data_IF_872807684363
#
_entry.id   IF_872807684363
#
_cell.length_a   1.000
_cell.length_b   1.000
_cell.length_c   1.000
_cell.angle_alpha   90.00
_cell.angle_beta   90.00
_cell.angle_gamma   90.00
#
_symmetry.space_group_name_H-M   'P 1'
#
loop_
_entity.id
_entity.type
_entity.pdbx_description
1 polymer ?
#
# COMPACT_ATOMS: atom_id res chain seq x y z
N UNK A 1 -2.30 5.92 -1.18
CA UNK A 1 -1.86 6.88 0.08
C UNK A 1 -1.31 5.32 1.26
N UNK A 2 -2.28 4.30 1.20
CA UNK A 2 -2.67 3.35 2.19
C UNK A 2 -0.76 2.88 2.38
N UNK A 3 -0.36 2.33 0.74
CA UNK A 3 1.22 1.84 0.86
C UNK A 3 2.51 3.10 1.53
N UNK A 4 1.69 3.69 0.82
CA UNK A 4 3.11 5.31 0.72
C UNK A 4 3.01 6.31 1.83
N UNK A 5 2.39 5.92 2.87
CA UNK A 5 2.47 6.58 4.34
C UNK A 5 3.07 5.95 4.93
N UNK A 6 2.58 4.87 5.21
CA UNK A 6 3.19 3.70 6.35
C UNK A 6 4.98 3.73 6.12
N UNK A 7 5.00 3.86 4.84
CA UNK A 7 6.62 3.65 4.32
C UNK A 7 6.91 4.91 4.32
N UNK A 8 6.72 5.72 4.06
CA UNK A 8 7.36 7.04 4.26
C UNK A 8 7.48 7.40 6.40
N UNK A 9 6.56 6.87 6.56
CA UNK A 9 6.97 7.13 8.42
C UNK A 9 7.80 6.14 8.99
N UNK A 10 8.11 5.19 8.12
CA UNK A 10 8.78 3.92 9.09
C UNK A 10 10.41 4.30 8.16
N UNK A 11 10.34 5.20 6.95
CA UNK A 11 11.51 5.58 6.56
C UNK A 11 12.27 6.95 7.33
N UNK A 12 11.14 7.40 8.11
CA UNK A 12 11.59 8.98 8.50
C UNK A 12 11.83 8.70 10.08
N UNK A 13 11.32 7.64 10.97
CA UNK A 13 10.86 7.21 12.05
C UNK A 13 12.35 5.82 12.71
N UNK A 14 12.74 6.21 13.28
CA UNK A 14 13.95 5.20 13.37
C UNK A 14 14.80 5.22 13.19
N UNK A 15 15.57 4.69 12.59
CA UNK A 15 17.24 4.13 11.97
C UNK A 15 17.24 4.26 10.36
N UNK A 16 15.84 4.83 9.77
CA UNK A 16 15.90 5.21 8.07
C UNK A 16 15.73 3.61 7.46
N UNK A 17 15.43 2.70 7.97
CA UNK A 17 15.35 1.40 7.24
C UNK A 17 14.67 0.88 5.90
N UNK A 18 15.54 1.59 4.98
CA UNK A 18 14.65 0.65 3.75
C UNK A 18 13.82 -0.11 3.49
N UNK A 19 14.45 -1.60 4.63
CA UNK A 19 13.64 -2.70 4.70
C UNK A 19 12.77 -2.46 5.11
N UNK A 20 12.41 -1.58 6.25
CA UNK A 20 11.06 -1.25 7.31
C UNK A 20 10.05 -0.71 6.76
N UNK A 21 10.98 0.61 6.03
CA UNK A 21 9.85 0.82 4.81
C UNK A 21 9.30 0.05 3.91
N UNK A 22 9.78 -0.66 3.14
CA UNK A 22 9.37 -1.82 2.72
C UNK A 22 7.93 -2.64 3.20
N UNK A 23 8.41 -3.44 4.17
CA UNK A 23 7.37 -4.33 5.10
C UNK A 23 6.27 -3.35 5.19
N UNK A 24 6.56 -2.27 5.99
CA UNK A 24 5.30 -1.06 6.09
C UNK A 24 4.38 -1.02 4.61
N UNK A 25 4.93 -0.30 3.43
CA UNK A 25 4.24 -0.27 2.34
C UNK A 25 3.69 -1.74 1.70
N UNK A 26 3.94 -2.84 1.69
CA UNK A 26 3.45 -4.39 1.58
C UNK A 26 2.48 -4.33 2.42
N UNK A 27 2.41 -4.24 3.96
CA UNK A 27 1.13 -4.29 4.78
C UNK A 27 0.19 -3.41 4.62
N UNK A 28 0.65 -2.09 4.08
CA UNK A 28 -0.27 -1.01 3.64
C UNK A 28 -1.12 -1.37 2.55
N UNK A 29 -0.62 -2.03 1.46
CA UNK A 29 -1.40 -2.46 0.05
C UNK A 29 -1.68 -3.37 -0.08
N UNK A 30 -1.42 -4.42 1.37
CA UNK A 30 -2.63 -5.53 1.22
C UNK A 30 -3.79 -5.58 1.93
N UNK A 31 -3.50 -4.63 3.39
CA UNK A 31 -4.94 -4.13 3.68
C UNK A 31 -5.70 -3.75 3.00
N UNK A 32 -5.53 -2.71 1.67
CA UNK A 32 -6.87 -2.03 0.92
C UNK A 32 -7.79 -3.50 0.43
N UNK A 33 -7.40 -4.37 0.45
CA UNK A 33 -8.10 -5.56 0.00
C UNK A 33 -9.69 -5.91 0.71
N UNK A 34 -9.25 -5.26 2.21
CA UNK A 34 -9.99 -5.47 3.55
C UNK A 34 -10.99 -4.23 3.36
N UNK A 35 -11.09 -2.91 2.24
CA UNK A 35 -11.35 -2.08 2.34
C UNK A 35 -13.10 -2.52 1.10
N UNK A 36 -13.96 -2.29 1.82
CA UNK A 36 -15.36 -2.08 0.81
C UNK A 36 -15.29 -1.33 -0.36
N UNK A 37 -15.12 -0.09 0.27
CA UNK A 37 -15.19 1.20 -0.63
C UNK A 37 -13.49 1.93 -1.23
N UNK A 38 -13.58 2.13 -2.34
CA UNK A 38 -12.44 3.24 -2.83
C UNK A 38 -12.41 4.28 -2.55
N UNK A 39 -12.25 4.90 -1.99
CA UNK A 39 -12.60 6.49 -1.75
C UNK A 39 -12.59 7.44 -2.76
N UNK A 40 -11.20 6.85 -4.05
CA UNK A 40 -10.23 7.77 -4.90
C UNK A 40 -10.11 6.40 -6.06
N UNK A 41 -9.81 7.63 -7.08
CA UNK A 41 -9.21 6.88 -8.37
C UNK A 41 -10.55 6.20 -9.01
N UNK A 42 -9.62 5.30 -10.32
CA UNK A 42 -10.87 4.56 -11.07
C UNK A 42 -10.86 3.30 -10.25
N UNK A 43 -10.76 3.61 -9.23
CA UNK A 43 -11.73 1.98 -8.37
C UNK A 43 -12.55 2.26 -7.84
N UNK A 44 -13.28 3.68 -7.63
CA UNK A 44 -14.48 3.83 -7.11
C UNK A 44 -15.48 3.57 -8.06
N UNK A 45 -15.42 3.13 -9.55
CA UNK A 45 -16.30 3.12 -10.21
C UNK A 45 -16.92 1.73 -10.15
N UNK A 46 -16.15 0.56 -9.25
CA UNK A 46 -16.06 -0.42 -9.44
C UNK A 46 -17.03 -0.76 -7.83
N UNK A 47 -18.20 -1.78 -8.01
CA UNK A 47 -19.15 -2.41 -6.60
C UNK A 47 -18.10 -3.06 -5.57
N UNK A 48 -18.63 -2.78 -4.45
CA UNK A 48 -17.69 -3.27 -3.66
C UNK A 48 -17.52 -5.20 -3.21
N UNK A 49 -18.18 -5.59 -4.17
CA UNK A 49 -17.77 -7.31 -4.57
C UNK A 49 -16.97 -7.62 -5.21
N UNK A 50 -16.72 -6.26 -6.09
CA UNK A 50 -15.40 -6.17 -7.05
C UNK A 50 -13.95 -5.90 -6.24
N UNK A 51 -14.02 -5.23 -5.40
CA UNK A 51 -13.10 -4.44 -4.74
C UNK A 51 -12.45 -5.01 -3.18
N UNK A 52 -13.90 -6.14 -2.84
CA UNK A 52 -13.45 -6.80 -2.11
C UNK A 52 -12.71 -7.97 -2.37
N UNK A 53 -11.17 -8.38 -1.37
CA UNK A 53 -10.64 -9.73 -1.84
C UNK A 53 -9.24 -8.73 -2.69
N UNK A 54 -9.34 -7.86 -3.32
CA UNK A 54 -8.32 -7.07 -4.30
C UNK A 54 -7.73 -5.94 -3.81
N UNK A 55 -6.58 -6.29 -4.04
CA UNK A 55 -5.70 -5.24 -3.09
C UNK A 55 -5.53 -3.82 -4.13
N UNK A 56 -5.14 -2.70 -3.79
CA UNK A 56 -5.72 -1.55 -4.66
C UNK A 56 -4.14 -1.63 -5.58
N UNK A 57 -3.93 -1.80 -6.51
CA UNK A 57 -3.12 -1.61 -7.86
C UNK A 57 -1.99 -0.64 -7.88
N UNK A 58 -2.58 0.53 -7.34
CA UNK A 58 -1.56 1.88 -6.89
C UNK A 58 -0.69 1.58 -5.94
N UNK A 59 -1.45 0.87 -4.38
CA UNK A 59 -1.07 0.75 -3.43
C UNK A 59 0.06 -0.33 -3.29
N UNK A 60 -0.05 -1.16 -4.19
CA UNK A 60 0.25 -2.79 -4.70
C UNK A 60 2.04 -2.17 -5.74
N UNK A 61 1.84 -1.42 -5.96
CA UNK A 61 2.53 -0.73 -7.10
C UNK A 61 3.69 -0.13 -6.08
N UNK A 62 3.52 0.76 -5.64
CA UNK A 62 3.98 1.45 -4.23
C UNK A 62 5.17 0.51 -3.60
N UNK A 63 4.56 -0.43 -3.02
CA UNK A 63 5.03 -1.86 -2.16
C UNK A 63 6.46 -2.35 -3.27
N UNK A 64 6.32 -2.82 -4.41
CA UNK A 64 6.68 -3.38 -5.40
C UNK A 64 8.19 -2.24 -5.46
N UNK A 65 7.76 -1.04 -5.49
CA UNK A 65 8.76 0.26 -5.63
C UNK A 65 9.69 -0.07 -4.08
N UNK A 66 9.46 -0.24 -3.06
CA UNK A 66 9.93 0.11 -2.27
C UNK A 66 10.65 -1.45 -1.42
N UNK A 67 10.08 -2.44 -2.22
CA UNK A 67 10.72 -4.06 -1.74
C UNK A 67 12.02 -4.10 -3.10
N UNK A 68 11.86 -3.17 -3.94
CA UNK A 68 13.13 -2.96 -4.58
C UNK A 68 14.44 -2.38 -4.39
N UNK A 69 14.04 -1.53 -3.40
CA UNK A 69 14.97 -0.28 -3.43
C UNK A 69 15.90 -0.89 -1.97
N UNK A 70 14.56 -2.17 -1.71
CA UNK A 70 15.69 -2.80 -0.06
C UNK A 70 16.30 -4.10 -0.81
N UNK A 71 16.30 -3.94 -1.65
CA UNK A 71 17.45 -5.07 -2.48
C UNK A 71 18.68 -4.74 -2.32
#
# INVERSE_FOLDING_TARGET
>A
LDALFPASSALTGGDGSVSAAAVAARKGADGTAAMDHAEAGRSNYLSEDVLRGTPDPGAVAVAIVFETLAK
#
